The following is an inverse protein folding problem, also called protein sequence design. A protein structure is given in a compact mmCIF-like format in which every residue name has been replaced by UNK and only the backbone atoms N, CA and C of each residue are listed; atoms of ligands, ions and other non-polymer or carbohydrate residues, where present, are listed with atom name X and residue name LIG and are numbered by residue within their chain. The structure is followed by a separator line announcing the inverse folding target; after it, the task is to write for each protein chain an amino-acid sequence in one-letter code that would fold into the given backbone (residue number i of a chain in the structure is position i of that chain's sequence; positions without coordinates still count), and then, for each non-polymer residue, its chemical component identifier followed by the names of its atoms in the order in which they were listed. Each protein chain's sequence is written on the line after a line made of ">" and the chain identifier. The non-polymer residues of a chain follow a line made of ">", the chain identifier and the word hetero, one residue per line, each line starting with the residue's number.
data_IF_175896580874
#
_entry.id   IF_175896580874
#
_cell.length_a   1.000
_cell.length_b   1.000
_cell.length_c   1.000
_cell.angle_alpha   90.00
_cell.angle_beta   90.00
_cell.angle_gamma   90.00
#
_symmetry.space_group_name_H-M   'P 1'
#
loop_
_entity.id
_entity.type
_entity.pdbx_description
1 polymer ?
#
# COMPACT_ATOMS: atom_id res chain seq x y z
N UNK A 1 -7.23 -3.53 2.97
CA UNK A 1 -7.24 -5.16 3.77
C UNK A 1 -8.87 -5.74 3.97
N UNK A 2 -9.20 -6.99 3.04
CA UNK A 2 -10.38 -7.26 2.95
C UNK A 2 -10.32 -8.71 4.18
N UNK A 3 -10.57 -9.14 5.16
CA UNK A 3 -10.59 -9.84 5.67
C UNK A 3 -12.06 -11.14 6.12
N UNK A 4 -11.81 -12.26 5.38
CA UNK A 4 -13.18 -13.39 6.26
C UNK A 4 -12.39 -14.23 6.85
N UNK A 5 -12.89 -14.65 7.85
CA UNK A 5 -12.29 -15.95 8.72
C UNK A 5 -13.53 -16.44 9.84
N UNK A 6 -13.33 -17.35 10.53
CA UNK A 6 -14.18 -18.30 11.48
C UNK A 6 -12.79 -18.54 12.68
N UNK A 7 -13.07 -18.22 14.25
CA UNK A 7 -12.64 -19.18 14.90
C UNK A 7 -13.29 -20.17 15.99
N UNK A 8 -12.72 -21.16 16.31
CA UNK A 8 -13.42 -22.16 16.92
C UNK A 8 -13.92 -21.67 18.28
N UNK A 9 -14.27 -22.74 18.98
CA UNK A 9 -14.59 -22.93 20.78
C UNK A 9 -13.17 -23.76 20.85
N UNK A 10 -12.36 -22.73 21.96
CA UNK A 10 -11.27 -22.79 22.69
C UNK A 10 -11.97 -22.55 24.23
N UNK A 11 -11.23 -23.10 25.24
CA UNK A 11 -11.32 -23.46 26.56
C UNK A 11 -9.72 -23.15 27.41
N UNK A 12 -10.12 -22.28 28.33
CA UNK A 12 -9.18 -22.29 29.88
C UNK A 12 -9.21 -23.67 30.32
N UNK A 13 -10.32 -24.20 30.60
CA UNK A 13 -10.55 -25.65 31.58
C UNK A 13 -9.12 -26.63 31.02
N UNK A 14 -8.90 -26.86 32.07
CA UNK A 14 -7.21 -27.88 31.63
C UNK A 14 -7.80 -29.13 33.06
N UNK A 15 -8.21 -30.03 32.42
CA UNK A 15 -8.43 -31.01 32.74
C UNK A 15 -7.07 -31.46 33.48
N UNK A 16 -6.01 -32.18 34.38
CA UNK A 16 -5.54 -32.57 34.91
C UNK A 16 -5.15 -33.61 34.18
N UNK A 17 -4.09 -33.41 33.19
CA UNK A 17 -3.31 -34.69 32.11
C UNK A 17 -4.13 -34.33 30.72
N UNK A 18 -4.81 -33.58 30.13
CA UNK A 18 -6.02 -33.38 29.29
C UNK A 18 -4.79 -32.02 28.08
N UNK A 19 -4.66 -32.63 26.82
CA UNK A 19 -4.45 -31.79 25.60
C UNK A 19 -4.91 -30.24 25.59
N UNK A 20 -4.94 -29.49 25.93
CA UNK A 20 -5.44 -28.00 25.59
C UNK A 20 -6.62 -28.18 24.29
N UNK A 21 -7.64 -27.28 24.94
CA UNK A 21 -8.41 -27.48 23.83
C UNK A 21 -8.01 -26.52 22.46
N UNK A 22 -7.87 -27.30 21.58
CA UNK A 22 -7.39 -26.00 20.22
C UNK A 22 -8.72 -25.74 19.74
N UNK A 23 -8.77 -24.73 19.68
CA UNK A 23 -9.95 -23.71 18.87
C UNK A 23 -9.00 -23.90 17.10
N UNK A 24 -10.25 -24.28 16.21
CA UNK A 24 -9.79 -24.33 14.51
C UNK A 24 -10.15 -22.73 14.33
N UNK A 25 -8.96 -22.53 13.27
CA UNK A 25 -8.93 -21.09 12.54
C UNK A 25 -8.62 -21.21 11.55
N UNK A 26 -9.67 -20.40 10.68
CA UNK A 26 -9.17 -20.14 9.17
C UNK A 26 -9.75 -18.75 8.81
N UNK A 27 -9.07 -18.44 8.04
CA UNK A 27 -9.02 -17.11 7.60
C UNK A 27 -8.31 -16.34 6.15
N UNK A 28 -9.17 -16.07 5.16
CA UNK A 28 -8.86 -15.43 3.99
C UNK A 28 -9.33 -14.41 3.54
N UNK A 29 -8.50 -13.64 2.54
CA UNK A 29 -8.57 -12.53 2.29
C UNK A 29 -7.46 -11.84 1.38
N UNK A 30 -7.51 -10.43 1.14
CA UNK A 30 -6.92 -9.49 0.65
C UNK A 30 -6.27 -8.96 1.81
N UNK A 31 -4.87 -8.54 1.54
CA UNK A 31 -4.04 -7.46 2.01
C UNK A 31 -3.32 -6.71 1.27
N UNK A 32 -3.28 -5.29 1.94
CA UNK A 32 -2.89 -4.49 1.46
C UNK A 32 -3.74 -3.92 -0.18
N UNK A 33 -4.73 -4.58 0.12
CA UNK A 33 -5.64 -3.88 -1.04
C UNK A 33 -5.24 -5.08 -2.43
N UNK A 34 -3.96 -6.04 -2.83
CA UNK A 34 -3.92 -6.59 -3.83
C UNK A 34 -2.87 -8.17 -3.28
N UNK A 35 -2.74 -8.19 -2.25
CA UNK A 35 -1.91 -9.67 -1.99
C UNK A 35 -2.98 -11.02 -1.22
N UNK A 36 -2.72 -12.06 -1.70
CA UNK A 36 -3.85 -13.14 -1.29
C UNK A 36 -3.17 -13.32 0.41
N UNK A 37 -4.16 -13.64 1.28
CA UNK A 37 -4.20 -14.22 2.46
C UNK A 37 -4.80 -15.41 3.03
N UNK A 38 -4.09 -16.34 3.09
CA UNK A 38 -4.84 -17.75 3.28
C UNK A 38 -4.30 -17.83 4.63
N UNK A 39 -4.94 -18.28 5.96
CA UNK A 39 -4.22 -19.04 7.35
C UNK A 39 -5.45 -20.11 7.05
N UNK A 40 -4.71 -21.09 8.10
CA UNK A 40 -5.75 -22.01 8.26
C UNK A 40 -4.51 -22.69 9.76
N UNK A 41 -5.38 -23.50 10.78
CA UNK A 41 -5.11 -24.70 11.36
C UNK A 41 -5.95 -24.06 12.78
N UNK A 42 -4.86 -24.55 14.18
CA UNK A 42 -5.53 -24.45 15.29
C UNK A 42 -4.69 -23.21 16.09
N UNK A 43 -5.22 -23.02 17.05
CA UNK A 43 -4.88 -22.08 18.03
C UNK A 43 -5.68 -22.38 19.54
N UNK A 44 -4.87 -22.37 20.74
CA UNK A 44 -5.23 -21.88 21.93
C UNK A 44 -4.68 -21.00 22.48
N UNK A 45 -5.56 -19.66 22.69
CA UNK A 45 -4.75 -18.46 23.04
C UNK A 45 -4.56 -18.30 24.57
N UNK A 46 -5.69 -19.16 25.43
CA UNK A 46 -5.80 -19.38 26.75
C UNK A 46 -4.77 -20.37 27.38
N UNK A 47 -3.88 -20.84 26.46
CA UNK A 47 -3.21 -22.33 26.70
C UNK A 47 -1.43 -21.22 27.43
N UNK A 48 -1.09 -21.61 28.81
CA UNK A 48 -0.21 -21.06 29.10
C UNK A 48 1.25 -22.50 29.20
N UNK A 49 2.27 -22.51 28.54
CA UNK A 49 2.53 -21.37 27.17
C UNK A 49 1.63 -21.74 26.08
N UNK A 50 1.54 -20.92 25.20
CA UNK A 50 0.36 -20.47 24.04
C UNK A 50 0.22 -22.18 23.62
N UNK A 51 -0.55 -22.32 22.79
CA UNK A 51 -0.41 -23.80 21.93
C UNK A 51 -0.91 -23.31 20.63
N UNK A 52 -0.07 -23.49 19.72
CA UNK A 52 -0.56 -23.22 17.80
C UNK A 52 0.07 -24.28 16.92
N UNK A 53 -1.06 -24.65 15.88
CA UNK A 53 -0.39 -25.56 14.61
C UNK A 53 -1.04 -24.50 13.71
N UNK A 54 -0.50 -23.47 13.12
CA UNK A 54 -1.15 -22.67 12.20
C UNK A 54 -0.09 -22.72 10.83
N UNK A 55 -0.52 -22.47 9.30
CA UNK A 55 -0.17 -22.46 8.37
C UNK A 55 -0.45 -21.17 7.58
N UNK A 56 -0.33 -20.53 7.18
CA UNK A 56 -0.23 -19.30 6.57
C UNK A 56 0.69 -19.19 4.86
N UNK A 57 -0.65 -18.73 4.60
CA UNK A 57 0.35 -18.37 2.62
C UNK A 57 -0.46 -16.56 2.61
N UNK A 58 0.59 -16.08 2.11
CA UNK A 58 0.37 -14.79 1.23
C UNK A 58 1.26 -14.75 0.47
N UNK A 59 0.39 -14.05 -0.80
CA UNK A 59 0.88 -14.55 -2.29
C UNK A 59 0.95 -12.55 -2.85
N UNK A 60 1.92 -12.60 -3.35
CA UNK A 60 2.22 -11.14 -4.35
C UNK A 60 1.80 -9.76 -3.30
N UNK A 61 2.25 -9.68 -1.99
CA UNK A 61 2.38 -8.72 -1.08
C UNK A 61 3.24 -7.76 -1.78
N UNK A 62 2.66 -6.32 -2.07
CA UNK A 62 3.74 -5.03 -2.42
C UNK A 62 4.24 -4.89 -1.03
N UNK A 63 5.67 -4.90 -1.21
CA UNK A 63 6.54 -4.09 -0.69
C UNK A 63 6.27 -2.92 -0.06
N UNK A 64 6.62 -1.80 -0.75
CA UNK A 64 6.34 -0.35 -0.62
C UNK A 64 5.55 0.31 0.57
N UNK A 65 4.55 0.04 0.62
CA UNK A 65 3.66 0.16 1.73
C UNK A 65 4.01 0.01 3.19
N UNK A 66 4.64 -1.37 3.27
CA UNK A 66 5.61 -1.55 4.56
C UNK A 66 6.88 -0.67 4.74
N UNK A 67 7.18 0.35 3.93
CA UNK A 67 8.43 1.10 4.00
C UNK A 67 8.67 1.47 5.40
N UNK A 68 7.64 1.88 6.42
CA UNK A 68 7.40 2.16 7.87
C UNK A 68 8.29 1.05 8.70
N UNK A 69 8.06 -0.41 8.05
CA UNK A 69 8.47 -0.84 9.21
C UNK A 69 10.26 -1.32 8.76
N UNK A 70 10.54 -1.49 7.71
CA UNK A 70 11.82 -1.54 6.74
C UNK A 70 12.34 -0.28 7.22
N UNK A 71 11.95 0.67 7.26
CA UNK A 71 13.23 2.16 7.72
C UNK A 71 13.29 1.89 9.43
N UNK A 72 11.92 1.17 10.14
CA UNK A 72 12.85 1.18 11.52
C UNK A 72 13.40 0.08 11.85
N UNK A 73 13.99 -0.95 11.24
CA UNK A 73 14.45 -2.14 11.36
C UNK A 73 15.69 -2.56 10.58
N UNK A 74 15.51 -1.92 9.53
CA UNK A 74 16.84 -1.58 8.33
C UNK A 74 17.25 -0.42 8.41
N UNK A 75 16.55 0.73 8.34
CA UNK A 75 17.06 1.71 7.78
C UNK A 75 16.98 2.45 6.61
N UNK A 76 16.11 1.56 5.84
CA UNK A 76 15.98 2.06 4.25
C UNK A 76 14.34 1.79 4.16
N UNK A 77 13.58 2.52 3.20
CA UNK A 77 12.67 2.33 2.93
C UNK A 77 12.41 1.79 1.07
N UNK A 78 11.20 0.93 1.14
CA UNK A 78 11.75 -0.06 -0.24
C UNK A 78 10.66 0.91 -1.26
N UNK A 79 11.83 0.45 -2.04
CA UNK A 79 11.55 1.49 -3.90
C UNK A 79 10.31 0.50 -4.54
N UNK A 80 10.42 -0.58 -4.42
CA UNK A 80 9.55 -2.11 -5.42
C UNK A 80 10.11 -3.25 -4.60
N UNK A 81 9.41 -4.07 -5.12
CA UNK A 81 9.50 -5.46 -4.46
C UNK A 81 8.06 -5.96 -4.23
N UNK A 82 7.86 -7.52 -4.54
CA UNK A 82 6.65 -8.52 -3.71
C UNK A 82 7.33 -9.44 -3.22
N UNK A 83 6.77 -9.72 -2.08
CA UNK A 83 6.92 -10.78 -0.87
C UNK A 83 5.13 -11.84 -1.18
N UNK A 84 5.89 -13.30 -1.21
CA UNK A 84 5.15 -14.18 -1.09
C UNK A 84 5.65 -14.88 0.11
N UNK A 85 4.71 -15.77 1.17
CA UNK A 85 5.34 -16.40 2.20
C UNK A 85 4.51 -17.43 2.06
N UNK A 86 4.94 -18.80 2.56
CA UNK A 86 4.51 -20.05 3.16
C UNK A 86 5.27 -19.95 4.57
N UNK A 87 4.14 -20.27 5.57
CA UNK A 87 4.11 -20.45 6.89
C UNK A 87 3.55 -21.66 7.50
N UNK A 88 4.33 -22.36 8.04
CA UNK A 88 4.16 -23.34 9.20
C UNK A 88 4.93 -23.17 10.64
N UNK A 89 3.93 -22.74 11.66
CA UNK A 89 4.26 -22.59 12.77
C UNK A 89 3.58 -23.37 13.91
N UNK A 90 4.34 -24.16 14.44
CA UNK A 90 3.33 -25.14 15.83
C UNK A 90 4.46 -24.68 17.26
N UNK A 91 3.75 -24.39 18.06
CA UNK A 91 3.94 -24.42 19.45
C UNK A 91 3.44 -25.72 20.19
N UNK A 92 4.57 -26.58 21.12
CA UNK A 92 3.97 -27.58 21.62
C UNK A 92 3.20 -26.71 23.03
N UNK A 93 2.33 -27.84 23.61
CA UNK A 93 2.02 -27.23 25.33
C UNK A 93 3.50 -26.62 26.11
N UNK A 94 4.13 -27.40 25.96
CA UNK A 94 5.43 -27.34 26.56
C UNK A 94 6.20 -26.38 26.22
N UNK A 95 5.76 -25.33 25.50
CA UNK A 95 6.31 -24.33 24.57
C UNK A 95 7.87 -24.44 23.86
N UNK A 96 8.04 -25.57 23.15
CA UNK A 96 8.43 -25.99 22.16
C UNK A 96 7.92 -25.35 20.76
N UNK A 97 8.48 -24.09 20.19
CA UNK A 97 8.27 -23.82 19.05
C UNK A 97 8.88 -24.63 17.59
N UNK A 98 8.51 -25.14 16.55
CA UNK A 98 9.03 -25.19 15.19
C UNK A 98 7.58 -24.31 14.34
N UNK A 99 8.83 -24.24 13.75
CA UNK A 99 8.46 -22.85 12.21
C UNK A 99 9.19 -23.05 11.15
N UNK A 100 8.64 -22.87 10.12
CA UNK A 100 9.52 -22.87 8.45
C UNK A 100 8.87 -21.68 8.17
N UNK A 101 9.69 -21.32 7.44
CA UNK A 101 9.50 -19.72 6.81
C UNK A 101 10.03 -19.70 4.98
N UNK A 102 8.96 -19.98 4.25
CA UNK A 102 9.52 -20.40 3.18
C UNK A 102 9.04 -18.61 2.36
N UNK A 103 10.30 -18.23 2.12
CA UNK A 103 10.10 -16.58 1.58
C UNK A 103 10.25 -16.54 0.08
N UNK A 104 9.78 -16.02 -0.64
CA UNK A 104 10.20 -15.42 -1.93
C UNK A 104 9.88 -14.38 -2.33
N UNK A 105 11.10 -13.08 -2.10
CA UNK A 105 11.18 -11.70 -2.84
C UNK A 105 11.51 -11.81 -4.40
N UNK A 106 10.70 -10.91 -4.80
CA UNK A 106 10.91 -10.33 -6.18
C UNK A 106 11.31 -9.18 -6.30
N UNK A 107 11.71 -8.89 -7.24
CA UNK A 107 12.73 -7.09 -6.78
C UNK A 107 12.58 -6.18 -6.55
N UNK A 108 13.50 -6.99 -4.89
CA UNK A 108 13.51 -5.72 -4.08
C UNK A 108 14.55 -4.76 -4.34
N UNK A 109 14.03 -3.56 -4.00
CA UNK A 109 14.67 -3.04 -3.93
C UNK A 109 14.43 -1.67 -3.08
N UNK A 110 15.73 -1.47 -2.26
CA UNK A 110 15.68 -0.73 -1.34
C UNK A 110 16.03 0.79 -1.72
N UNK A 111 15.49 2.18 -1.02
CA UNK A 111 15.61 3.25 -1.18
C UNK A 111 16.99 3.31 -0.64
N UNK A 112 17.62 5.23 -0.92
CA UNK A 112 18.47 5.35 0.29
C UNK A 112 18.11 5.55 1.72
N UNK A 113 19.05 5.46 2.40
CA UNK A 113 19.38 5.27 3.87
C UNK A 113 18.51 6.51 4.26
N UNK A 114 17.36 6.24 5.55
CA UNK A 114 16.76 7.52 5.77
C UNK A 114 17.27 8.06 6.85
N UNK A 115 17.75 9.27 7.26
CA UNK A 115 18.22 10.11 8.66
C UNK A 115 17.30 9.88 9.41
N UNK A 116 18.62 9.33 10.70
CA UNK A 116 17.30 9.16 11.49
C UNK A 116 16.80 8.05 11.90
N UNK A 117 16.96 7.20 11.14
CA UNK A 117 16.52 6.05 11.94
C UNK A 117 17.29 5.24 12.81
N UNK A 118 16.74 4.31 13.57
CA UNK A 118 17.41 4.10 14.63
C UNK A 118 18.61 2.57 14.53
N UNK A 119 18.10 1.79 13.42
CA UNK A 119 19.44 1.00 12.85
C UNK A 119 19.74 1.02 11.33
N UNK A 120 20.40 0.82 11.08
CA UNK A 120 21.30 0.79 9.50
C UNK A 120 21.51 -0.66 9.12
N UNK A 121 21.39 -1.56 8.25
CA UNK A 121 21.73 -2.54 7.93
C UNK A 121 21.91 -2.49 6.11
N UNK A 122 22.94 -3.29 6.01
CA UNK A 122 23.63 -3.45 4.71
C UNK A 122 22.75 -4.17 3.74
N UNK A 123 21.38 -3.62 3.57
CA UNK A 123 20.18 -4.67 2.81
C UNK A 123 20.43 -4.24 1.48
N UNK A 124 20.70 -3.05 1.00
CA UNK A 124 21.35 -3.12 -0.52
C UNK A 124 21.93 -4.36 -0.92
N UNK A 125 23.57 -4.55 -0.17
CA UNK A 125 24.43 -5.43 -0.69
C UNK A 125 23.67 -6.96 0.14
N UNK A 126 22.98 -7.27 0.54
CA UNK A 126 22.54 -8.20 1.24
C UNK A 126 21.67 -8.76 0.21
N UNK A 127 20.73 -7.51 -0.07
CA UNK A 127 19.53 -7.97 -1.42
C UNK A 127 20.29 -8.49 -2.67
N UNK A 128 21.03 -8.44 -3.32
CA UNK A 128 22.33 -8.03 -4.43
C UNK A 128 22.95 -9.24 -4.05
N UNK A 129 23.17 -9.54 -2.83
CA UNK A 129 24.05 -11.05 -2.64
C UNK A 129 23.13 -12.51 -3.02
N UNK A 130 22.05 -11.91 -2.29
CA UNK A 130 20.90 -13.00 -2.48
C UNK A 130 19.72 -13.39 -3.42
N UNK A 131 19.61 -12.79 -4.29
CA UNK A 131 18.89 -12.47 -5.51
C UNK A 131 19.82 -13.23 -6.81
N UNK A 132 19.23 -13.85 -7.33
CA UNK A 132 19.00 -14.32 -8.56
C UNK A 132 19.18 -13.51 -9.83
N UNK A 133 19.87 -13.66 -10.95
CA UNK A 133 19.88 -13.31 -12.22
C UNK A 133 18.62 -12.80 -12.74
N UNK A 134 17.54 -13.15 -12.13
CA UNK A 134 16.33 -12.43 -11.91
C UNK A 134 15.79 -11.49 -11.39
N UNK A 135 16.30 -11.14 -10.10
CA UNK A 135 15.85 -10.72 -9.02
C UNK A 135 15.25 -11.17 -8.35
N UNK A 136 15.31 -12.56 -8.05
CA UNK A 136 14.52 -13.21 -7.15
C UNK A 136 15.37 -13.64 -6.09
N UNK A 137 15.07 -13.24 -4.63
CA UNK A 137 15.74 -14.20 -3.73
C UNK A 137 14.21 -15.13 -3.30
N UNK A 138 15.04 -16.20 -3.22
CA UNK A 138 14.47 -17.82 -2.31
C UNK A 138 15.24 -17.70 -1.05
N UNK A 139 14.47 -17.76 0.66
CA UNK A 139 14.83 -18.04 1.49
C UNK A 139 13.76 -19.41 2.17
N UNK A 140 14.56 -19.99 2.85
CA UNK A 140 13.78 -21.46 3.65
C UNK A 140 14.55 -20.95 5.18
N UNK A 141 13.62 -20.36 6.20
CA UNK A 141 14.36 -20.20 6.99
C UNK A 141 13.33 -21.39 8.22
N UNK A 142 13.97 -22.70 8.86
CA UNK A 142 13.60 -23.17 9.44
C UNK A 142 13.85 -22.21 11.18
N UNK A 143 13.10 -22.23 11.88
CA UNK A 143 13.45 -21.73 13.23
C UNK A 143 13.01 -22.67 14.30
N UNK A 144 13.26 -23.05 15.47
CA UNK A 144 13.41 -23.94 16.19
C UNK A 144 13.77 -23.58 17.68
N UNK A 145 13.10 -23.75 18.64
CA UNK A 145 13.27 -23.67 20.16
C UNK A 145 12.38 -23.22 21.13
N UNK A 146 12.31 -22.99 22.29
CA UNK A 146 11.69 -22.87 23.29
C UNK A 146 11.23 -21.48 23.43
N UNK A 147 10.13 -21.27 23.34
CA UNK A 147 9.70 -19.41 23.62
C UNK A 147 9.49 -19.45 25.03
N UNK A 148 9.75 -20.22 26.18
CA UNK A 148 9.96 -20.06 27.23
C UNK A 148 11.34 -19.86 27.54
N UNK A 149 12.63 -20.01 26.29
CA UNK A 149 13.93 -19.28 27.19
C UNK A 149 14.09 -18.03 27.12
N UNK A 150 14.76 -17.34 28.19
CA UNK A 150 14.66 -15.56 28.07
C UNK A 150 15.55 -15.43 27.15
N UNK A 151 16.81 -16.11 26.58
CA UNK A 151 17.73 -16.09 25.98
C UNK A 151 17.27 -16.22 24.29
N UNK A 152 16.14 -17.06 23.76
CA UNK A 152 15.32 -17.10 22.98
C UNK A 152 15.57 -15.21 21.45
N UNK A 153 16.04 -15.29 21.19
CA UNK A 153 16.35 -14.52 19.76
C UNK A 153 16.77 -14.80 18.66
N UNK A 154 15.51 -14.04 17.75
CA UNK A 154 15.47 -14.36 16.79
C UNK A 154 16.40 -13.74 15.63
N UNK A 155 16.97 -12.96 16.02
CA UNK A 155 18.01 -12.26 15.39
C UNK A 155 19.25 -12.96 15.23
N UNK A 156 20.25 -13.24 16.39
CA UNK A 156 21.08 -14.05 15.51
C UNK A 156 20.71 -15.87 14.79
N UNK A 157 20.04 -16.03 14.70
CA UNK A 157 19.24 -17.35 14.03
C UNK A 157 19.00 -16.69 12.78
N UNK A 158 18.40 -16.12 12.37
CA UNK A 158 17.97 -15.36 11.40
C UNK A 158 19.48 -14.90 10.36
N UNK A 159 20.34 -14.10 10.97
CA UNK A 159 21.57 -13.81 10.84
C UNK A 159 22.55 -15.03 10.10
N UNK A 160 22.49 -16.04 10.80
CA UNK A 160 23.25 -17.44 10.76
C UNK A 160 22.80 -18.04 9.57
N UNK A 161 21.25 -18.06 9.73
CA UNK A 161 20.55 -18.71 8.19
C UNK A 161 21.25 -17.89 7.22
N UNK A 162 20.91 -16.50 6.94
CA UNK A 162 21.49 -15.31 5.67
C UNK A 162 23.02 -15.96 5.30
N UNK A 163 24.09 -16.06 6.69
CA UNK A 163 25.29 -16.17 6.18
C UNK A 163 25.43 -17.63 5.71
N UNK A 164 24.33 -18.80 6.20
CA UNK A 164 24.54 -20.17 5.37
C UNK A 164 24.64 -20.42 4.51
N UNK A 165 23.60 -19.48 4.13
CA UNK A 165 22.75 -19.50 2.55
C UNK A 165 23.98 -18.84 1.33
N UNK A 166 24.88 -17.48 1.69
CA UNK A 166 25.49 -16.81 1.23
C UNK A 166 26.45 -18.00 1.27
N UNK A 167 26.99 -18.43 1.86
CA UNK A 167 28.32 -19.11 2.12
C UNK A 167 28.41 -20.58 1.10
N UNK A 168 27.17 -20.88 0.73
CA UNK A 168 26.77 -22.15 -0.25
C UNK A 168 26.22 -21.45 -1.98
N UNK A 169 26.26 -19.89 -1.78
CA UNK A 169 26.27 -19.46 -3.20
C UNK A 169 27.11 -18.70 -3.91
N UNK A 170 28.47 -19.62 -4.09
CA UNK A 170 29.94 -19.05 -4.90
C UNK A 170 29.99 -19.42 -6.43
N UNK A 171 29.29 -19.03 -6.44
CA UNK A 171 29.39 -18.89 -8.21
C UNK A 171 28.58 -17.32 -9.09
N UNK A 172 28.49 -16.14 -8.75
CA UNK A 172 27.64 -15.21 -9.98
C UNK A 172 28.79 -14.26 -9.77
N UNK A 173 29.48 -14.54 -11.12
CA UNK A 173 30.12 -13.12 -11.48
C UNK A 173 29.82 -11.61 -11.48
N UNK A 174 29.98 -10.77 -10.84
CA UNK A 174 29.60 -9.29 -10.80
C UNK A 174 29.66 -8.82 -11.93
N UNK A 175 28.74 -8.53 -12.31
CA UNK A 175 28.20 -7.42 -13.91
C UNK A 175 27.47 -6.56 -12.83
N UNK A 176 28.31 -5.54 -12.69
CA UNK A 176 27.94 -4.09 -12.37
C UNK A 176 26.65 -3.41 -13.77
N UNK A 177 25.65 -3.56 -14.12
CA UNK A 177 24.90 -2.91 -15.83
C UNK A 177 24.54 -1.59 -14.40
N UNK A 178 25.12 -0.86 -14.52
CA UNK A 178 24.97 0.54 -15.11
C UNK A 178 24.73 0.92 -16.72
N UNK A 179 23.85 1.66 -16.80
CA UNK A 179 23.50 1.83 -18.51
C UNK A 179 22.85 1.02 -19.19
N UNK A 180 21.28 0.84 -19.30
CA UNK A 180 20.38 0.00 -20.28
C UNK A 180 19.40 1.23 -20.18
N UNK A 181 18.90 2.27 -19.95
CA UNK A 181 17.80 2.98 -20.47
C UNK A 181 17.82 4.21 -21.38
N UNK A 182 18.59 3.81 -22.53
CA UNK A 182 18.52 5.08 -23.15
C UNK A 182 17.36 4.86 -24.56
N UNK A 183 16.31 6.16 -23.90
CA UNK A 183 15.67 6.48 -25.41
C UNK A 183 14.81 5.22 -26.29
N UNK A 184 13.81 5.26 -25.24
CA UNK A 184 12.35 4.52 -26.36
C UNK A 184 11.39 5.36 -25.79
N UNK A 185 10.16 6.63 -25.78
CA UNK A 185 10.29 6.76 -28.10
C UNK A 185 9.10 7.48 -27.95
N UNK A 186 9.25 8.52 -28.93
CA UNK A 186 8.36 9.50 -29.22
C UNK A 186 6.78 9.07 -29.87
N UNK A 187 5.64 9.65 -28.93
CA UNK A 187 4.70 10.00 -29.66
C UNK A 187 3.92 10.85 -28.26
N UNK A 188 3.44 11.92 -28.80
CA UNK A 188 3.02 13.34 -28.16
C UNK A 188 1.84 12.90 -27.20
N UNK A 189 1.91 11.89 -26.98
CA UNK A 189 0.88 11.56 -25.35
C UNK A 189 1.94 11.25 -24.14
N UNK A 190 2.27 11.64 -23.35
CA UNK A 190 3.29 11.32 -21.94
C UNK A 190 2.60 10.15 -21.55
N UNK A 191 2.90 9.28 -21.98
CA UNK A 191 2.30 7.58 -21.28
C UNK A 191 2.60 7.45 -20.16
N UNK A 192 4.00 8.24 -19.31
CA UNK A 192 4.73 7.96 -18.31
C UNK A 192 3.91 8.21 -16.76
N UNK A 193 2.58 9.39 -17.36
CA UNK A 193 1.82 9.87 -16.17
C UNK A 193 0.10 9.58 -16.59
N UNK A 194 -0.17 8.78 -15.21
CA UNK A 194 -1.46 8.51 -15.18
C UNK A 194 -2.23 9.97 -14.61
N UNK A 195 -2.96 10.75 -14.91
CA UNK A 195 -3.46 12.34 -14.42
C UNK A 195 -5.16 11.70 -13.27
N UNK A 196 -4.67 12.64 -12.25
CA UNK A 196 -5.71 12.61 -11.19
C UNK A 196 -6.54 13.89 -11.05
N UNK A 197 -7.52 13.86 -10.67
CA UNK A 197 -8.40 15.14 -10.04
C UNK A 197 -7.46 15.32 -8.13
N UNK A 198 -7.21 16.72 -8.21
CA UNK A 198 -6.82 16.95 -6.55
C UNK A 198 -7.98 16.13 -5.81
N UNK A 199 -7.17 15.77 -4.71
CA UNK A 199 -7.95 15.04 -3.74
C UNK A 199 -8.84 13.58 -3.92
N UNK A 200 -8.56 13.38 -5.12
CA UNK A 200 -9.28 12.04 -5.59
C UNK A 200 -8.21 10.73 -6.38
N UNK A 201 -8.47 9.72 -6.05
CA UNK A 201 -7.98 8.30 -6.43
C UNK A 201 -8.79 7.74 -7.63
N UNK A 202 -9.45 8.54 -8.34
CA UNK A 202 -10.87 8.17 -9.01
C UNK A 202 -10.24 7.98 -10.36
N UNK A 203 -10.23 7.37 -11.23
CA UNK A 203 -9.55 6.72 -12.86
C UNK A 203 -10.37 8.27 -13.38
N UNK A 204 -10.41 8.87 -14.03
CA UNK A 204 -11.12 9.72 -14.82
C UNK A 204 -11.32 8.65 -16.77
N UNK A 205 -12.33 9.00 -17.50
CA UNK A 205 -12.37 8.38 -18.65
C UNK A 205 -11.16 8.65 -19.15
N UNK A 206 -10.57 9.54 -19.52
CA UNK A 206 -9.31 9.80 -20.00
C UNK A 206 -8.23 9.20 -19.73
N UNK A 207 -8.10 9.00 -18.63
CA UNK A 207 -6.91 8.15 -18.05
C UNK A 207 -7.53 6.35 -18.24
N UNK A 208 -8.76 5.90 -18.33
CA UNK A 208 -9.19 4.93 -18.47
C UNK A 208 -8.38 4.38 -20.11
N UNK A 209 -8.70 5.25 -21.17
CA UNK A 209 -8.89 5.55 -21.93
C UNK A 209 -6.92 5.26 -22.48
N UNK A 210 -6.31 6.17 -21.82
CA UNK A 210 -4.60 5.97 -22.25
C UNK A 210 -4.47 4.28 -21.30
N UNK A 211 -4.84 3.74 -19.87
CA UNK A 211 -4.55 2.56 -19.39
C UNK A 211 -5.17 1.73 -20.32
N UNK A 212 -6.11 2.05 -21.37
CA UNK A 212 -6.31 0.48 -22.36
C UNK A 212 -4.85 0.32 -23.50
N UNK A 213 -4.73 2.06 -23.48
CA UNK A 213 -3.11 1.50 -24.50
C UNK A 213 -2.01 1.01 -23.65
N UNK A 214 -1.90 1.24 -23.06
CA UNK A 214 -0.84 0.48 -21.19
C UNK A 214 -1.01 -0.97 -21.50
N UNK A 215 -2.33 -1.00 -21.46
CA UNK A 215 -2.59 -2.39 -21.39
C UNK A 215 -1.89 -3.82 -22.55
N UNK A 216 -3.05 -2.49 -23.36
CA UNK A 216 -1.98 -3.47 -24.97
C UNK A 216 -0.70 -3.69 -25.30
N UNK A 217 0.03 -2.61 -24.52
CA UNK A 217 1.69 -2.61 -24.97
C UNK A 217 2.26 -3.37 -24.36
N UNK A 218 1.47 -3.20 -22.81
CA UNK A 218 2.54 -4.76 -21.55
C UNK A 218 1.37 -6.34 -22.14
N UNK A 219 0.67 -6.50 -23.23
CA UNK A 219 -0.15 -7.47 -23.54
C UNK A 219 0.80 -7.83 -24.50
N UNK A 220 1.27 -6.96 -25.36
CA UNK A 220 1.76 -7.52 -26.53
C UNK A 220 3.40 -7.44 -26.16
N UNK A 221 4.14 -7.27 -25.26
CA UNK A 221 5.42 -7.61 -24.43
C UNK A 221 5.55 -8.00 -23.17
N UNK A 222 5.41 -9.68 -23.48
CA UNK A 222 5.43 -10.12 -21.93
C UNK A 222 6.55 -10.10 -21.27
N UNK A 223 7.46 -9.62 -21.80
CA UNK A 223 8.90 -9.66 -20.86
C UNK A 223 8.89 -8.06 -19.76
N UNK A 224 7.58 -7.43 -20.33
CA UNK A 224 7.81 -5.87 -19.75
C UNK A 224 7.45 -6.14 -18.44
N UNK A 225 8.08 -5.05 -17.35
CA UNK A 225 7.10 -5.24 -15.86
C UNK A 225 6.64 -3.30 -15.71
N UNK A 226 5.72 -3.50 -14.83
CA UNK A 226 5.06 -1.99 -14.73
C UNK A 226 5.40 -1.58 -13.37
N UNK A 227 5.85 -0.54 -13.21
CA UNK A 227 6.03 -0.13 -11.27
C UNK A 227 5.38 0.97 -11.89
N UNK A 228 4.50 1.41 -10.67
CA UNK A 228 3.24 2.24 -10.74
C UNK A 228 3.48 3.14 -9.41
N UNK A 229 4.00 4.24 -9.49
CA UNK A 229 4.20 5.51 -8.06
C UNK A 229 3.27 6.50 -8.06
N UNK A 230 2.22 6.27 -7.07
CA UNK A 230 1.02 7.67 -6.30
C UNK A 230 2.07 8.69 -6.01
N UNK A 231 1.61 10.03 -6.67
CA UNK A 231 1.72 11.04 -6.09
C UNK A 231 0.60 11.98 -5.48
N UNK A 232 1.08 12.64 -4.18
CA UNK A 232 0.12 13.60 -3.92
C UNK A 232 0.80 14.84 -2.87
N UNK A 233 0.73 15.86 -3.47
CA UNK A 233 1.31 17.22 -2.37
C UNK A 233 0.23 17.22 -1.63
N UNK A 234 0.62 18.23 -0.70
CA UNK A 234 -0.38 18.64 0.37
C UNK A 234 -0.67 19.94 0.04
N UNK A 235 0.22 20.56 -0.31
CA UNK A 235 0.22 22.22 -1.07
C UNK A 235 -0.59 22.62 -1.92
N UNK A 236 -0.70 21.67 -3.06
CA UNK A 236 -1.36 21.44 -4.08
C UNK A 236 -2.33 21.12 -4.16
N UNK A 237 -3.03 20.11 -3.22
CA UNK A 237 -3.95 19.34 -3.13
C UNK A 237 -4.91 19.49 -1.92
N UNK A 238 -4.65 20.07 -0.80
CA UNK A 238 -5.57 20.13 0.06
C UNK A 238 -6.90 20.26 0.27
N UNK A 239 -7.58 21.94 -0.48
CA UNK A 239 -8.97 22.15 -0.55
C UNK A 239 -10.02 20.80 -1.44
N UNK A 240 -8.95 20.21 -2.60
CA UNK A 240 -9.22 19.31 -3.05
C UNK A 240 -9.84 17.96 -2.38
N UNK A 241 -8.82 17.67 -1.17
CA UNK A 241 -8.63 16.32 -0.19
C UNK A 241 -10.14 17.11 0.75
N UNK A 242 -10.11 17.98 1.13
CA UNK A 242 -11.06 18.28 1.77
C UNK A 242 -12.39 18.13 1.24
N UNK A 243 -12.90 18.84 -0.06
CA UNK A 243 -14.22 18.62 -0.50
C UNK A 243 -13.92 17.08 -0.75
N UNK A 244 -13.00 16.27 -0.96
CA UNK A 244 -13.07 14.72 -0.63
C UNK A 244 -13.54 13.96 0.23
N UNK A 245 -13.59 14.58 1.28
CA UNK A 245 -13.33 14.22 2.67
C UNK A 245 -15.17 14.62 2.95
N UNK A 246 -15.61 15.68 2.28
CA UNK A 246 -16.86 16.02 2.99
C UNK A 246 -17.66 15.15 1.58
N UNK A 247 -17.86 14.97 0.54
CA UNK A 247 -18.15 13.97 -0.40
C UNK A 247 -18.22 12.59 0.09
N UNK A 248 -17.37 11.75 0.72
CA UNK A 248 -17.40 10.66 1.46
C UNK A 248 -17.93 10.87 2.87
N UNK A 249 -18.03 12.15 3.69
CA UNK A 249 -19.19 12.05 4.98
C UNK A 249 -20.44 11.83 4.33
N UNK A 250 -20.64 12.55 3.28
CA UNK A 250 -22.34 12.80 2.18
C UNK A 250 -22.40 11.78 1.88
N UNK A 251 -21.18 11.20 1.21
CA UNK A 251 -21.91 9.37 1.69
C UNK A 251 -22.30 7.90 1.81
N UNK A 252 -21.42 8.74 3.26
CA UNK A 252 -21.89 8.02 4.51
C UNK A 252 -23.35 8.35 4.89
N UNK A 253 -24.15 9.49 4.99
CA UNK A 253 -25.20 9.89 5.59
C UNK A 253 -26.06 8.88 4.29
N UNK A 254 -26.07 8.82 3.68
CA UNK A 254 -26.98 8.11 2.09
C UNK A 254 -27.10 6.43 2.96
N UNK A 255 -25.95 6.07 2.92
CA UNK A 255 -25.93 4.47 3.36
C UNK A 255 -26.30 4.27 4.61
N UNK A 256 -26.02 5.22 5.87
CA UNK A 256 -27.20 5.02 6.73
C UNK A 256 -28.86 5.30 7.25
N UNK A 257 -29.41 5.81 5.92
CA UNK A 257 -30.65 6.15 5.72
C UNK A 257 -31.23 4.59 4.48
N UNK A 258 -30.30 3.91 3.90
CA UNK A 258 -30.77 2.48 2.95
C UNK A 258 -30.80 1.65 3.90
N UNK A 259 -32.16 1.17 3.67
CA UNK A 259 -32.41 0.53 4.72
C UNK A 259 -32.28 -0.96 5.12
N UNK A 260 -31.91 -1.78 6.53
CA UNK A 260 -30.98 -2.93 6.38
C UNK A 260 -31.77 -3.91 5.82
N UNK A 261 -32.01 -4.06 4.66
CA UNK A 261 -32.54 -4.72 3.72
C UNK A 261 -30.87 -5.28 2.74
N UNK A 262 -29.81 -5.53 3.04
CA UNK A 262 -29.40 -6.25 2.03
C UNK A 262 -28.94 -7.50 3.05
N UNK A 263 -29.88 -8.71 2.59
CA UNK A 263 -29.49 -9.93 3.06
C UNK A 263 -28.21 -10.27 2.87
N UNK A 264 -27.10 -11.33 3.35
CA UNK A 264 -25.84 -11.83 3.11
C UNK A 264 -26.10 -12.28 1.80
N UNK A 265 -25.60 -11.76 0.63
CA UNK A 265 -26.01 -12.19 -0.53
C UNK A 265 -26.23 -11.64 -1.47
N UNK A 266 -26.71 -10.44 -1.32
CA UNK A 266 -26.83 -9.42 -2.73
C UNK A 266 -25.63 -8.93 -2.75
N UNK A 267 -24.77 -8.90 -4.05
CA UNK A 267 -24.24 -8.21 -4.71
C UNK A 267 -24.08 -6.40 -4.67
N UNK A 268 -24.28 -5.86 -3.14
CA UNK A 268 -23.97 -5.22 -3.01
C UNK A 268 -23.26 -3.90 -4.04
N UNK A 269 -24.01 -3.25 -5.07
CA UNK A 269 -23.34 -2.48 -5.82
C UNK A 269 -22.07 -1.77 -5.16
N UNK A 270 -20.65 -1.74 -5.96
CA UNK A 270 -19.58 -1.00 -4.82
C UNK A 270 -20.02 0.06 -4.82
N UNK A 271 -19.00 0.49 -3.26
CA UNK A 271 -19.63 2.14 -2.96
C UNK A 271 -19.88 3.07 -3.68
N UNK A 272 -20.86 3.64 -3.82
CA UNK A 272 -21.18 5.45 -4.30
C UNK A 272 -19.82 6.33 -4.17
N UNK A 273 -19.14 6.29 -5.07
CA UNK A 273 -17.67 6.61 -4.89
C UNK A 273 -18.32 8.18 -4.82
N UNK A 274 -16.93 8.84 -3.92
CA UNK A 274 -17.34 10.75 -3.84
C UNK A 274 -17.38 11.23 -5.08
N UNK A 275 -17.14 11.01 -6.09
CA UNK A 275 -17.02 11.64 -7.08
C UNK A 275 -18.91 11.82 -7.87
N UNK A 276 -19.51 10.16 -7.85
CA UNK A 276 -20.56 10.24 -8.05
C UNK A 276 -21.83 11.02 -6.89
N UNK A 277 -21.50 11.15 -5.71
CA UNK A 277 -22.01 11.49 -4.74
C UNK A 277 -22.27 13.46 -5.24
N UNK A 278 -21.20 13.68 -5.62
CA UNK A 278 -21.08 15.13 -5.92
C UNK A 278 -22.35 15.44 -7.12
N UNK A 279 -21.93 15.05 -7.88
CA UNK A 279 -23.19 14.99 -9.14
C UNK A 279 -24.32 14.25 -8.84
N UNK A 280 -24.84 13.65 -8.33
CA UNK A 280 -26.18 13.55 -7.45
C UNK A 280 -27.47 14.20 -7.11
N UNK A 281 -28.49 13.97 -7.59
CA UNK A 281 -29.59 15.04 -7.81
C UNK A 281 -29.94 15.18 -6.28
N UNK A 282 -29.70 14.60 -5.18
CA UNK A 282 -29.94 14.22 -4.16
C UNK A 282 -29.16 14.70 -2.77
N UNK A 283 -27.72 15.30 -3.09
CA UNK A 283 -26.59 16.02 -2.76
C UNK A 283 -26.89 17.36 -2.26
N UNK A 284 -27.47 18.06 -2.42
CA UNK A 284 -28.24 19.57 -1.69
C UNK A 284 -29.00 19.00 -0.82
N UNK A 285 -29.46 17.55 -0.29
CA UNK A 285 -30.65 17.33 0.40
C UNK A 285 -29.95 16.59 1.69
N UNK A 286 -28.89 15.49 1.45
CA UNK A 286 -27.77 15.07 1.98
C UNK A 286 -26.76 16.27 3.10
N UNK A 287 -25.77 17.10 1.97
CA UNK A 287 -25.63 17.72 2.48
C UNK A 287 -26.13 18.61 3.65
N UNK A 288 -27.37 19.45 3.01
CA UNK A 288 -28.07 19.81 4.36
C UNK A 288 -28.25 19.60 5.41
N UNK A 289 -28.59 18.10 5.52
CA UNK A 289 -28.87 17.06 6.72
C UNK A 289 -27.72 16.95 7.66
N UNK A 290 -25.95 16.43 6.79
CA UNK A 290 -25.13 16.79 7.50
C UNK A 290 -24.68 18.02 8.13
N UNK A 291 -24.39 18.93 7.45
CA UNK A 291 -24.70 20.33 7.76
C UNK A 291 -25.08 20.67 9.10
N UNK A 292 -26.95 20.25 9.16
CA UNK A 292 -27.76 20.55 10.46
C UNK A 292 -26.82 19.88 11.40
N UNK A 293 -26.85 18.46 11.46
CA UNK A 293 -26.21 17.66 12.34
C UNK A 293 -24.72 17.97 13.00
N UNK A 294 -23.84 18.30 12.22
CA UNK A 294 -22.51 18.07 12.97
C UNK A 294 -23.05 19.50 13.60
N UNK A 295 -21.69 19.52 14.46
CA UNK A 295 -21.52 20.56 15.67
C UNK A 295 -20.54 21.28 14.96
N UNK A 296 -20.55 22.40 14.17
CA UNK A 296 -19.62 23.28 13.75
C UNK A 296 -19.56 25.06 14.37
N UNK A 297 -18.45 25.19 14.49
CA UNK A 297 -18.36 26.68 15.10
C UNK A 297 -18.77 27.71 13.97
N UNK A 298 -19.28 28.79 14.27
CA UNK A 298 -19.42 29.75 13.77
C UNK A 298 -20.96 29.67 12.23
N UNK A 299 -21.67 28.54 12.65
CA UNK A 299 -23.37 28.68 12.07
C UNK A 299 -24.10 29.40 12.01
N UNK A 300 -24.00 30.02 10.42
CA UNK A 300 -24.62 31.42 10.49
C UNK A 300 -26.10 31.58 11.24
N UNK A 301 -26.54 31.95 12.42
CA UNK A 301 -28.15 32.09 12.33
C UNK A 301 -28.92 33.49 12.09
N UNK A 302 -30.41 33.21 12.07
CA UNK A 302 -31.36 33.89 12.21
C UNK A 302 -31.50 34.72 12.88
N UNK A 303 -32.85 36.47 12.73
CA UNK A 303 -32.74 36.58 14.13
C UNK A 303 -33.10 36.11 15.30
N UNK A 304 -34.06 35.43 14.97
CA UNK A 304 -34.79 34.26 15.81
C UNK A 304 -34.39 33.31 16.58
N UNK A 305 -32.90 33.24 16.45
CA UNK A 305 -31.83 32.06 17.11
C UNK A 305 -31.63 30.88 15.92
N UNK A 306 -32.48 30.88 15.39
CA UNK A 306 -33.05 29.82 14.37
C UNK A 306 -31.16 29.43 13.29
N UNK A 307 -30.99 28.34 12.86
CA UNK A 307 -29.79 28.13 12.00
C UNK A 307 -30.64 28.51 10.77
N UNK A 308 -29.78 29.31 9.89
CA UNK A 308 -29.79 29.59 8.53
C UNK A 308 -30.04 28.98 7.50
N UNK A 309 -30.93 29.03 6.51
CA UNK A 309 -30.79 28.07 5.41
C UNK A 309 -29.55 29.10 4.41
N UNK A 310 -28.43 28.22 4.51
CA UNK A 310 -26.91 28.80 3.76
C UNK A 310 -27.47 28.08 2.49
N UNK A 311 -26.94 28.93 0.98
CA UNK A 311 -26.45 27.59 -0.20
C UNK A 311 -25.59 26.55 -0.23
N UNK A 312 -25.55 25.78 -0.99
CA UNK A 312 -24.73 24.76 -1.23
C UNK A 312 -23.14 25.05 -0.86
N UNK A 313 -23.05 26.19 -1.88
CA UNK A 313 -21.26 26.19 -1.71
C UNK A 313 -20.82 27.03 -0.56
N UNK A 314 -21.87 27.70 0.31
CA UNK A 314 -21.75 28.10 1.58
C UNK A 314 -21.79 27.02 2.49
N UNK A 315 -22.62 26.25 2.45
CA UNK A 315 -22.26 25.14 3.42
C UNK A 315 -21.25 24.39 2.95
N UNK A 316 -20.78 23.71 2.19
CA UNK A 316 -19.59 23.18 1.59
C UNK A 316 -17.98 24.13 2.11
N UNK A 317 -18.15 25.40 2.13
CA UNK A 317 -17.28 26.01 2.50
C UNK A 317 -16.61 26.24 3.84
N UNK A 318 -17.95 26.10 4.61
CA UNK A 318 -18.17 26.11 6.24
C UNK A 318 -17.65 24.82 6.30
N UNK A 319 -18.26 24.17 5.91
CA UNK A 319 -17.84 22.43 6.42
C UNK A 319 -16.64 22.04 5.96
N UNK A 320 -15.47 22.73 5.13
CA UNK A 320 -14.00 21.95 4.95
C UNK A 320 -13.01 22.89 5.88
N UNK A 321 -14.11 23.94 6.24
CA UNK A 321 -13.65 25.43 6.69
C UNK A 321 -12.49 23.89 8.33
N UNK A 322 -12.88 23.15 8.81
CA UNK A 322 -13.39 22.23 10.10
C UNK A 322 -12.44 20.57 9.87
N UNK A 323 -12.26 20.45 8.19
CA UNK A 323 -11.69 19.83 7.90
C UNK A 323 -10.18 19.77 7.92
N UNK A 324 -9.45 18.72 8.36
CA UNK A 324 -8.08 18.89 8.87
C UNK A 324 -7.64 17.60 7.92
N UNK A 325 -6.71 18.03 7.02
CA UNK A 325 -5.52 17.34 5.78
C UNK A 325 -4.72 17.15 6.63
N UNK A 326 -3.70 15.84 6.93
CA UNK A 326 -2.79 16.20 7.41
C UNK A 326 -1.55 15.08 6.51
N UNK A 327 -0.30 14.70 6.41
CA UNK A 327 0.88 14.34 5.09
C UNK A 327 0.56 12.92 5.39
N UNK A 328 0.01 12.54 6.04
CA UNK A 328 -0.54 10.50 6.34
C UNK A 328 -1.89 10.31 5.41
N UNK A 329 -2.23 11.56 5.07
CA UNK A 329 -3.28 11.18 4.29
C UNK A 329 -3.28 11.41 2.88
N UNK A 330 -2.25 12.45 2.61
CA UNK A 330 -1.85 12.25 1.22
C UNK A 330 -0.87 11.46 1.10
N UNK A 331 -0.46 10.33 1.80
CA UNK A 331 0.39 9.31 1.17
C UNK A 331 -0.39 8.14 1.09
N UNK A 332 -1.65 7.72 1.96
CA UNK A 332 -2.36 7.04 1.60
C UNK A 332 -3.00 7.48 0.19
N UNK A 333 -3.68 8.68 0.19
CA UNK A 333 -4.32 9.22 -1.33
C UNK A 333 -3.55 8.79 -2.64
N UNK A 334 -1.99 8.61 -2.39
CA UNK A 334 -0.72 8.58 -3.13
C UNK A 334 -0.90 6.52 -3.19
N UNK A 335 -1.18 6.28 -1.93
CA UNK A 335 -1.37 4.65 -2.23
C UNK A 335 -2.46 4.42 -3.17
N UNK A 336 -3.49 4.58 -2.82
CA UNK A 336 -4.83 4.53 -3.62
C UNK A 336 -4.64 4.92 -5.05
N UNK A 337 -3.89 5.93 -5.47
CA UNK A 337 -3.71 6.24 -6.84
C UNK A 337 -2.97 5.29 -7.09
N UNK A 338 -2.29 4.81 -6.73
CA UNK A 338 -1.26 3.84 -7.41
C UNK A 338 -1.84 2.29 -7.89
N UNK A 339 -2.78 1.74 -6.15
CA UNK A 339 -3.51 1.26 -6.80
C UNK A 339 -4.67 1.05 -7.69
N UNK A 340 -5.57 2.08 -7.81
CA UNK A 340 -6.22 2.25 -9.15
C UNK A 340 -5.86 2.02 -9.93
N UNK A 341 -4.47 2.58 -10.80
CA UNK A 341 -4.01 2.08 -12.12
C UNK A 341 -4.09 0.77 -12.30
N UNK A 342 -3.07 -0.11 -11.12
CA UNK A 342 -2.35 -1.34 -10.62
C UNK A 342 -3.67 -2.38 -11.25
N UNK A 343 -5.15 -1.58 -10.13
CA UNK A 343 -6.05 -2.63 -10.24
C UNK A 343 -6.65 -2.68 -11.47
N UNK A 344 -6.72 -0.95 -12.27
CA UNK A 344 -7.81 -1.11 -13.68
C UNK A 344 -7.03 -2.29 -14.65
N UNK A 345 -5.54 -2.41 -14.72
CA UNK A 345 -4.61 -2.89 -15.57
C UNK A 345 -4.40 -4.09 -15.39
N UNK A 346 -4.67 -4.66 -13.93
CA UNK A 346 -5.31 -6.21 -13.61
C UNK A 346 -6.28 -6.81 -13.97
N UNK A 347 -7.38 -5.73 -14.49
CA UNK A 347 -9.06 -5.77 -14.73
C UNK A 347 -8.90 -5.75 -16.35
N UNK A 348 -7.85 -5.64 -16.86
CA UNK A 348 -7.55 -6.36 -18.52
C UNK A 348 -6.90 -6.91 -18.73
N UNK A 349 -6.69 -7.97 -17.92
CA UNK A 349 -6.23 -8.95 -17.57
C UNK A 349 -3.95 -9.47 -18.22
N UNK A 350 -4.00 -8.11 -17.32
CA UNK A 350 -2.80 -8.10 -17.27
C UNK A 350 -1.95 -8.66 -15.66
N UNK A 351 -1.05 -10.01 -15.83
CA UNK A 351 -0.67 -10.68 -14.45
C UNK A 351 -0.28 -9.67 -13.53
N UNK A 352 -0.80 -10.35 -12.10
CA UNK A 352 -0.61 -9.29 -11.21
C UNK A 352 1.26 -9.02 -11.23
N UNK A 353 1.63 -10.43 -10.87
CA UNK A 353 3.31 -10.44 -11.52
C UNK A 353 4.30 -9.84 -12.02
N UNK A 354 3.70 -9.23 -12.41
CA UNK A 354 3.72 -7.95 -14.05
C UNK A 354 4.06 -6.72 -13.50
N UNK A 355 3.05 -6.06 -12.58
CA UNK A 355 2.55 -4.91 -11.90
C UNK A 355 2.92 -4.94 -10.77
N UNK A 356 4.07 -3.57 -10.78
CA UNK A 356 4.31 -3.33 -9.27
C UNK A 356 4.10 -2.07 -8.55
N UNK A 357 4.04 -1.68 -6.94
CA UNK A 357 3.76 -0.92 -6.62
C UNK A 357 5.46 -0.09 -6.34
N UNK A 358 5.31 1.05 -6.46
CA UNK A 358 6.66 1.91 -6.48
C UNK A 358 6.53 2.86 -5.23
N UNK A 359 7.37 3.38 -5.00
CA UNK A 359 6.85 4.55 -3.32
C UNK A 359 6.80 5.71 -3.67
N UNK A 360 5.71 6.13 -2.61
CA UNK A 360 4.55 7.20 -3.26
C UNK A 360 5.58 8.72 -2.63
N UNK A 361 4.83 9.33 -3.98
CA UNK A 361 5.67 10.62 -3.72
C UNK A 361 4.36 11.67 -2.85
N UNK A 362 5.25 12.23 -1.64
CA UNK A 362 4.43 13.31 -0.86
C UNK A 362 4.76 14.34 -0.91
N UNK A 363 5.36 14.56 -1.59
CA UNK A 363 6.46 15.78 -1.90
C UNK A 363 7.07 16.43 -0.61
N UNK A 364 6.84 16.11 0.72
CA UNK A 364 7.74 15.66 2.05
C UNK A 364 8.62 15.77 2.39
N UNK A 365 9.10 14.25 1.32
CA UNK A 365 10.56 13.82 1.46
C UNK A 365 11.50 13.70 0.11
N UNK A 366 12.42 13.91 0.35
CA UNK A 366 13.81 13.72 -0.52
C UNK A 366 13.24 13.97 -1.83
N UNK A 367 13.63 15.67 -1.55
CA UNK A 367 14.60 16.28 -2.96
C UNK A 367 15.54 14.92 -3.38
N UNK A 368 15.50 14.07 -4.52
CA UNK A 368 16.79 13.86 -4.82
C UNK A 368 17.06 14.97 -6.08
N UNK A 369 18.46 15.49 -5.28
CA UNK A 369 19.12 16.39 -5.98
C UNK A 369 19.88 15.35 -6.93
N UNK A 370 19.43 15.79 -8.43
CA UNK A 370 19.66 15.35 -9.48
C UNK A 370 20.87 16.04 -9.22
N UNK A 371 22.77 15.39 -9.16
CA UNK A 371 23.70 15.96 -9.40
C UNK A 371 24.11 16.52 -10.65
N UNK A 372 23.78 17.86 -10.61
CA UNK A 372 24.32 18.66 -11.56
C UNK A 372 25.63 18.84 -11.41
N UNK A 373 26.17 17.84 -11.79
CA UNK A 373 28.33 18.48 -11.85
C UNK A 373 28.11 19.72 -12.75
N UNK A 374 28.65 20.94 -12.06
CA UNK A 374 28.70 22.38 -12.76
C UNK A 374 30.03 21.73 -13.80
N UNK A 375 29.63 22.37 -15.07
CA UNK A 375 30.85 22.62 -16.13
C UNK A 375 30.50 24.33 -16.39
N UNK A 376 31.27 25.03 -16.60
CA UNK A 376 31.48 26.24 -16.77
C UNK A 376 30.91 25.65 -18.14
N UNK A 377 29.99 27.16 -18.77
CA UNK A 377 30.46 27.85 -19.64
C UNK A 377 29.22 29.23 -19.58
N UNK A 378 29.84 30.08 -19.83
CA UNK A 378 29.53 31.54 -19.81
C UNK A 378 28.45 32.02 -20.96
N UNK A 379 27.24 32.34 -20.86
CA UNK A 379 26.49 32.41 -22.02
C UNK A 379 25.26 33.06 -21.48
N UNK A 380 25.06 34.56 -21.54
CA UNK A 380 24.00 35.31 -21.60
C UNK A 380 22.45 34.73 -21.92
N UNK A 381 21.06 34.88 -21.34
CA UNK A 381 19.96 34.26 -22.34
C UNK A 381 19.51 34.24 -21.14
N UNK A 382 18.29 34.97 -20.44
CA UNK A 382 17.25 34.68 -19.73
C UNK A 382 16.10 34.51 -20.58
N UNK A 383 15.98 33.30 -20.46
CA UNK A 383 14.41 32.89 -21.08
C UNK A 383 13.77 32.65 -19.35
N UNK A 384 13.14 32.50 -19.15
CA UNK A 384 11.79 32.53 -18.00
C UNK A 384 11.14 31.31 -18.35
N UNK A 385 11.71 29.93 -18.21
CA UNK A 385 10.65 28.64 -17.82
C UNK A 385 9.47 28.96 -17.15
N UNK A 386 8.20 29.18 -17.73
CA UNK A 386 7.13 28.71 -17.32
C UNK A 386 7.25 27.42 -16.46
N UNK A 387 7.31 27.87 -15.15
CA UNK A 387 6.79 26.64 -14.01
C UNK A 387 5.10 26.00 -14.65
N UNK A 388 4.93 25.14 -15.40
CA UNK A 388 3.51 24.51 -15.61
C UNK A 388 3.24 23.98 -14.33
N UNK A 389 1.92 24.87 -13.75
CA UNK A 389 1.59 23.50 -12.81
C UNK A 389 1.82 22.40 -12.32
N UNK A 390 1.85 22.03 -11.03
CA UNK A 390 2.29 20.75 -10.53
C UNK A 390 1.04 19.73 -10.74
N UNK A 391 0.78 18.83 -11.60
CA UNK A 391 -0.20 17.93 -11.56
C UNK A 391 -0.65 16.46 -10.67
N UNK A 392 -1.54 16.53 -9.94
CA UNK A 392 -1.83 15.04 -9.18
C UNK A 392 -1.68 14.17 -10.68
N UNK A 393 -0.62 13.07 -10.16
CA UNK A 393 -0.73 11.58 -11.39
C UNK A 393 0.21 10.36 -10.83
N UNK A 394 -0.48 9.31 -10.92
CA UNK A 394 0.62 8.15 -10.99
C UNK A 394 1.69 7.95 -11.99
N UNK A 395 2.99 7.80 -11.78
CA UNK A 395 4.22 7.78 -12.76
C UNK A 395 3.78 5.95 -12.45
N UNK A 396 4.70 6.02 -14.21
CA UNK A 396 4.78 4.55 -14.64
C UNK A 396 5.93 4.46 -15.29
N UNK A 397 6.60 3.55 -14.80
CA UNK A 397 7.99 3.02 -15.36
C UNK A 397 7.70 1.72 -16.01
N UNK A 398 8.58 1.71 -16.64
CA UNK A 398 9.07 0.39 -17.21
C UNK A 398 10.28 -0.59 -17.19
N UNK A 399 10.27 -1.47 -16.66
CA UNK A 399 11.12 -2.43 -16.28
C UNK A 399 11.51 -3.58 -16.90
N UNK A 400 12.67 -4.15 -17.51
CA UNK A 400 12.81 -5.41 -18.55
C UNK A 400 13.77 -6.45 -17.62
N UNK A 401 13.47 -7.18 -17.92
CA UNK A 401 14.21 -8.43 -16.81
C UNK A 401 15.79 -9.00 -17.33
#
# INVERSE_FOLDING_TARGET
>A
TALNGSLGAFSSATHAGAAPQMAELKLTGTAEGSATLDVEGQINPLADPLALDIKAKVADLDLPPLSPYAIKYAGHGIERGKLSMDVSYKIQPDGQLTATNKLVLNQLEFGAPVAGAPTSLPVQLATALLADSHGVINLDLPISGSINDPEFSIGPIIFKAIMNLIGKAITAPFTLLAHALGSIGSSGQDLSQVAFAPGSAQLSAKARTQLDGVAKALADRPNLKLTVAGSARLADEEEGAKRQRLYAMVAAEERHEAPAAAAPGSTATQPTDAADIASSTEYPALLKRLYRRDDIPGKPRNFIGLQRDVPVAEMEKLMMAHINIGQGAMRQLAEQRALAVKNYLASKGIPAARLFLGTVQTGAGTQSKGVTTTADNAGAGSESKSTAAWVPHAELSLGMN
#
